data_IF_733937980054
#
_entry.id   IF_733937980054
#
_cell.length_a   1.000
_cell.length_b   1.000
_cell.length_c   1.000
_cell.angle_alpha   90.00
_cell.angle_beta   90.00
_cell.angle_gamma   90.00
#
_symmetry.space_group_name_H-M   'P 1'
#
loop_
_entity.id
_entity.type
_entity.pdbx_description
1 polymer ?
#
# COMPACT_ATOMS: atom_id res chain seq x y z
N UNK A 1 12.67 -5.86 9.29
CA UNK A 1 11.61 -7.27 9.07
C UNK A 1 10.72 -7.07 7.88
N UNK A 2 10.91 -8.60 7.06
CA UNK A 2 9.83 -8.46 6.33
C UNK A 2 8.73 -8.90 6.08
N UNK A 3 7.28 -7.57 5.75
CA UNK A 3 5.62 -8.24 5.92
C UNK A 3 5.61 -9.16 4.66
N UNK A 4 6.39 -9.22 4.10
CA UNK A 4 5.84 -10.39 2.58
C UNK A 4 5.11 -11.62 2.53
N UNK A 5 5.22 -12.00 3.92
CA UNK A 5 4.32 -13.33 4.05
C UNK A 5 3.31 -13.14 4.62
N UNK A 6 2.83 -11.61 4.81
CA UNK A 6 1.39 -11.33 5.12
C UNK A 6 -0.05 -10.93 3.62
N UNK A 7 1.17 -10.87 2.41
CA UNK A 7 0.56 -10.97 0.85
C UNK A 7 -0.36 -12.69 0.94
N UNK A 8 -1.55 -11.74 0.12
CA UNK A 8 -2.18 -13.16 -0.22
C UNK A 8 -1.35 -14.51 -1.23
N UNK A 9 -2.00 -15.25 -1.15
CA UNK A 9 -0.95 -16.00 -2.18
C UNK A 9 -0.89 -16.12 -3.38
N UNK A 10 -2.43 -15.48 -4.30
CA UNK A 10 -2.47 -14.52 -5.38
C UNK A 10 -2.02 -13.80 -5.62
N UNK A 11 -1.12 -12.61 -5.00
CA UNK A 11 -0.81 -11.56 -5.16
C UNK A 11 -0.18 -11.38 -6.79
N UNK A 12 0.93 -12.58 -6.96
CA UNK A 12 1.70 -12.42 -8.03
C UNK A 12 0.90 -12.98 -9.33
N UNK A 13 -0.20 -13.20 -9.33
CA UNK A 13 -1.28 -13.26 -10.33
C UNK A 13 -1.65 -11.59 -10.64
N UNK A 14 -1.75 -11.05 -9.80
CA UNK A 14 -2.17 -9.52 -10.00
C UNK A 14 -1.13 -8.55 -10.63
N UNK A 15 0.24 -8.99 -10.27
CA UNK A 15 1.06 -8.17 -10.82
C UNK A 15 1.64 -9.22 -11.92
N UNK A 16 1.26 -10.08 -12.69
CA UNK A 16 1.14 -10.13 -13.60
C UNK A 16 0.30 -9.55 -14.83
N UNK A 17 -0.69 -9.39 -14.34
CA UNK A 17 -1.72 -8.92 -14.54
C UNK A 17 -1.49 -7.23 -15.23
N UNK A 18 -0.54 -6.70 -14.28
CA UNK A 18 -0.43 -5.16 -14.08
C UNK A 18 0.74 -5.00 -15.48
N UNK A 19 1.45 -6.09 -15.33
CA UNK A 19 2.59 -5.93 -16.50
C UNK A 19 2.12 -6.51 -17.90
N UNK A 20 0.93 -7.58 -17.84
CA UNK A 20 0.67 -7.21 -19.46
C UNK A 20 -0.02 -6.04 -19.77
N UNK A 21 -0.99 -5.54 -18.22
CA UNK A 21 -1.92 -4.13 -19.30
C UNK A 21 -0.72 -3.47 -19.74
N UNK A 22 0.33 -3.01 -19.41
CA UNK A 22 1.75 -2.18 -19.52
C UNK A 22 1.94 -2.60 -20.90
N UNK A 23 2.29 -3.72 -21.11
CA UNK A 23 2.42 -4.04 -22.18
C UNK A 23 1.73 -5.60 -23.29
N UNK A 24 0.42 -4.94 -23.37
CA UNK A 24 -0.23 -6.36 -23.94
C UNK A 24 -0.22 -6.95 -25.13
N UNK A 25 0.62 -6.45 -26.03
CA UNK A 25 1.04 -6.97 -27.33
C UNK A 25 2.50 -7.07 -27.58
N UNK A 26 2.67 -6.28 -28.52
CA UNK A 26 4.29 -6.26 -29.02
C UNK A 26 5.27 -4.92 -28.37
N UNK A 27 6.81 -5.66 -27.34
CA UNK A 27 7.25 -4.26 -27.12
C UNK A 27 8.26 -4.25 -28.11
N UNK A 28 8.24 -2.69 -28.73
CA UNK A 28 8.74 -2.43 -29.80
C UNK A 28 9.71 -1.46 -29.69
N UNK A 29 10.23 -0.87 -28.03
CA UNK A 29 10.93 -0.37 -27.79
C UNK A 29 12.43 -1.37 -27.14
N UNK A 30 11.50 -2.87 -26.56
CA UNK A 30 12.31 -3.89 -26.16
C UNK A 30 13.24 -4.48 -27.54
N UNK A 31 13.03 -4.40 -29.00
CA UNK A 31 13.48 -4.27 -30.05
C UNK A 31 14.02 -3.98 -30.62
N UNK A 32 14.31 -2.49 -29.83
CA UNK A 32 15.89 -1.64 -30.46
C UNK A 32 17.04 -1.67 -29.23
N UNK A 33 16.57 -2.45 -28.22
CA UNK A 33 17.73 -1.95 -27.06
C UNK A 33 17.81 -3.84 -27.08
N UNK A 34 17.37 -4.70 -27.54
CA UNK A 34 17.75 -6.21 -27.54
C UNK A 34 18.27 -6.96 -26.53
N UNK A 35 19.03 -7.93 -26.71
CA UNK A 35 18.74 -8.92 -25.62
C UNK A 35 20.19 -8.89 -24.69
N UNK A 36 20.99 -7.81 -24.35
CA UNK A 36 22.19 -7.99 -24.27
C UNK A 36 21.59 -7.60 -22.44
N UNK A 37 22.73 -8.42 -21.64
CA UNK A 37 22.68 -8.22 -20.27
C UNK A 37 23.48 -6.88 -19.77
N UNK A 38 22.78 -6.29 -19.18
CA UNK A 38 22.81 -5.00 -18.64
C UNK A 38 22.86 -4.67 -16.64
N UNK A 39 23.41 -3.98 -16.53
CA UNK A 39 22.72 -3.73 -14.68
C UNK A 39 22.14 -2.03 -14.98
N UNK A 40 21.28 -2.18 -14.43
CA UNK A 40 20.14 -0.73 -13.89
C UNK A 40 20.34 -0.93 -12.73
N UNK A 41 20.40 0.70 -12.21
CA UNK A 41 20.31 1.35 -11.20
C UNK A 41 19.01 1.33 -10.33
N UNK A 42 18.35 1.24 -9.43
CA UNK A 42 17.16 1.55 -8.77
C UNK A 42 17.26 2.70 -8.10
N UNK A 43 17.12 4.30 -8.38
CA UNK A 43 17.08 5.27 -7.61
C UNK A 43 15.85 5.92 -7.16
N UNK A 44 16.43 6.35 -5.68
CA UNK A 44 15.37 6.99 -4.78
C UNK A 44 15.85 8.21 -4.97
N UNK A 45 14.82 8.89 -4.93
CA UNK A 45 14.98 10.53 -5.51
C UNK A 45 14.39 11.87 -4.69
N UNK A 46 13.58 10.69 -3.75
CA UNK A 46 12.92 12.14 -2.91
C UNK A 46 13.07 10.84 -1.40
N UNK A 47 13.44 11.45 -0.45
CA UNK A 47 13.51 11.11 1.09
C UNK A 47 12.08 10.33 0.87
N UNK A 48 12.12 9.17 2.18
CA UNK A 48 11.02 8.49 2.35
C UNK A 48 11.22 7.27 2.55
N UNK A 49 10.15 6.41 3.50
CA UNK A 49 10.25 5.09 3.68
C UNK A 49 10.06 3.90 2.22
N UNK A 50 11.41 3.04 2.11
CA UNK A 50 11.41 1.93 1.38
C UNK A 50 9.97 1.08 1.32
N UNK A 51 9.58 1.20 0.46
CA UNK A 51 8.38 0.09 0.58
C UNK A 51 7.78 -0.30 -0.67
N UNK A 52 7.38 -1.61 -1.01
CA UNK A 52 6.87 -2.30 -2.44
C UNK A 52 7.49 -3.30 -2.80
N UNK A 53 9.02 -3.30 -2.14
CA UNK A 53 9.80 -4.48 -2.26
C UNK A 53 9.24 -5.70 -3.01
N UNK A 54 8.30 -6.48 -1.97
CA UNK A 54 7.79 -7.67 -2.62
C UNK A 54 7.30 -7.72 -4.27
N UNK A 55 6.45 -6.67 -4.80
CA UNK A 55 5.79 -6.18 -5.38
C UNK A 55 7.03 -6.22 -6.61
N UNK A 56 8.01 -5.56 -6.11
CA UNK A 56 8.98 -4.87 -7.54
C UNK A 56 9.55 -6.37 -7.34
N UNK A 57 9.80 -6.91 -6.59
CA UNK A 57 10.59 -8.54 -6.85
C UNK A 57 9.58 -9.75 -7.69
N UNK A 58 8.24 -9.54 -7.07
CA UNK A 58 7.51 -10.44 -8.37
C UNK A 58 7.85 -9.88 -10.00
N UNK A 59 7.54 -8.60 -9.81
CA UNK A 59 7.88 -8.00 -11.46
C UNK A 59 9.04 -8.51 -11.96
N UNK A 60 10.27 -8.10 -11.14
CA UNK A 60 11.46 -8.43 -11.96
C UNK A 60 11.96 -10.09 -11.61
N UNK A 61 10.99 -11.34 -10.77
CA UNK A 61 10.66 -12.34 -11.02
C UNK A 61 10.25 -12.71 -12.41
N UNK A 62 8.99 -12.37 -12.78
CA UNK A 62 8.51 -12.40 -13.78
C UNK A 62 8.78 -12.32 -14.96
N UNK A 63 9.86 -11.09 -14.83
CA UNK A 63 10.83 -11.27 -16.38
C UNK A 63 11.73 -11.15 -16.09
N UNK A 64 12.31 -12.41 -15.38
CA UNK A 64 13.72 -13.58 -15.20
C UNK A 64 15.04 -11.97 -15.07
N UNK A 65 14.49 -10.89 -13.78
CA UNK A 65 15.64 -9.97 -13.49
C UNK A 65 15.82 -10.70 -12.76
N UNK A 66 17.19 -10.08 -11.86
CA UNK A 66 17.79 -10.77 -10.72
C UNK A 66 18.27 -8.88 -9.95
N UNK A 67 17.82 -9.03 -9.39
CA UNK A 67 17.70 -7.50 -7.98
C UNK A 67 18.58 -7.50 -6.94
N UNK A 68 19.51 -6.91 -6.64
CA UNK A 68 20.20 -6.91 -5.36
C UNK A 68 19.86 -5.48 -4.99
N UNK A 69 19.09 -5.66 -3.07
CA UNK A 69 18.95 -4.33 -2.57
C UNK A 69 19.73 -4.50 -1.71
N UNK A 70 20.29 -2.68 -1.40
CA UNK A 70 20.79 -2.07 -0.93
C UNK A 70 20.41 -1.45 0.71
N UNK A 71 19.32 -1.81 0.33
CA UNK A 71 18.26 -1.57 2.01
C UNK A 71 17.08 -2.18 2.55
N UNK A 72 17.32 -2.23 3.41
CA UNK A 72 16.01 -3.21 3.95
C UNK A 72 14.36 -2.17 3.78
N UNK A 73 13.35 -3.06 3.32
CA UNK A 73 12.13 -2.46 3.38
C UNK A 73 11.55 -1.94 4.84
N UNK A 74 11.01 -0.71 4.55
CA UNK A 74 10.66 0.10 5.67
C UNK A 74 11.83 0.74 6.71
N UNK A 75 12.75 0.60 5.75
CA UNK A 75 13.90 1.84 6.13
C UNK A 75 13.64 3.04 5.40
N UNK A 76 14.39 3.96 5.89
CA UNK A 76 13.86 5.46 6.05
C UNK A 76 15.48 6.14 5.05
N UNK A 77 14.88 6.25 3.46
CA UNK A 77 16.40 6.55 3.07
C UNK A 77 16.14 8.01 2.85
N UNK A 78 17.34 8.95 2.71
CA UNK A 78 17.20 10.30 2.94
C UNK A 78 18.10 10.58 1.78
N UNK A 79 17.92 11.48 0.76
CA UNK A 79 18.92 11.56 -0.09
C UNK A 79 19.60 12.35 0.06
N UNK A 80 19.56 13.48 1.61
CA UNK A 80 20.19 14.66 1.85
C UNK A 80 21.69 14.15 2.41
N UNK A 81 21.80 12.78 2.25
CA UNK A 81 23.16 12.46 2.70
C UNK A 81 24.24 11.93 1.08
N UNK A 82 23.57 12.59 0.41
CA UNK A 82 24.61 12.29 -0.70
C UNK A 82 24.13 13.90 -1.95
N UNK A 83 25.04 14.52 -2.46
CA UNK A 83 25.46 15.57 -3.26
C UNK A 83 24.30 15.53 -4.53
N UNK A 84 24.22 14.47 -5.15
CA UNK A 84 23.10 14.45 -6.55
C UNK A 84 21.84 14.48 -5.97
N UNK A 85 21.82 14.12 -5.13
CA UNK A 85 20.11 13.39 -4.55
C UNK A 85 19.84 12.50 -5.07
N UNK A 86 20.25 11.62 -5.12
CA UNK A 86 19.97 10.36 -5.85
C UNK A 86 20.60 8.85 -5.10
N UNK A 87 20.11 8.44 -4.28
CA UNK A 87 20.45 7.03 -3.96
C UNK A 87 20.07 6.04 -4.04
N UNK A 88 21.42 5.09 -4.85
CA UNK A 88 21.17 3.64 -5.29
C UNK A 88 21.02 2.56 -4.42
N UNK A 89 19.47 2.22 -4.44
CA UNK A 89 19.23 1.26 -3.53
C UNK A 89 18.45 0.43 -4.16
N UNK A 90 18.34 -0.47 -4.94
CA UNK A 90 19.08 -1.73 -5.57
C UNK A 90 20.12 -1.68 -7.48
N UNK A 91 20.42 -2.56 -7.22
CA UNK A 91 21.12 -2.87 -8.91
C UNK A 91 19.92 -4.01 -9.41
N UNK A 92 19.07 -3.44 -10.75
CA UNK A 92 18.97 -5.02 -11.36
C UNK A 92 19.41 -5.38 -12.62
N UNK A 93 19.82 -6.62 -12.67
CA UNK A 93 20.65 -6.99 -13.67
C UNK A 93 19.78 -8.05 -14.86
N UNK A 94 19.85 -8.17 -15.79
CA UNK A 94 19.29 -8.91 -16.93
C UNK A 94 19.34 -8.59 -18.05
N UNK A 95 18.60 -8.79 -18.96
CA UNK A 95 18.29 -8.80 -20.51
C UNK A 95 17.47 -7.38 -20.34
N UNK A 96 18.41 -6.21 -21.03
CA UNK A 96 17.87 -4.98 -21.27
C UNK A 96 16.68 -4.56 -21.44
N UNK A 97 16.06 -5.47 -22.83
CA UNK A 97 14.74 -5.32 -23.03
C UNK A 97 14.03 -5.54 -21.64
N UNK A 98 14.19 -6.56 -20.76
CA UNK A 98 13.15 -6.94 -19.92
C UNK A 98 13.74 -6.26 -18.71
N UNK A 99 14.31 -5.42 -18.36
CA UNK A 99 14.58 -4.64 -17.74
C UNK A 99 13.62 -3.27 -17.97
N UNK A 100 14.02 -2.36 -19.31
CA UNK A 100 12.79 -2.01 -19.71
C UNK A 100 11.37 -1.79 -19.51
N UNK A 101 11.17 -3.43 -19.93
CA UNK A 101 9.56 -3.45 -19.78
C UNK A 101 9.10 -3.74 -17.95
N UNK A 102 9.88 -4.05 -16.85
CA UNK A 102 9.78 -4.44 -15.89
C UNK A 102 9.75 -2.77 -15.01
N UNK A 103 10.58 -1.75 -15.96
CA UNK A 103 10.54 -0.23 -15.28
C UNK A 103 9.25 0.42 -14.42
N UNK A 104 8.46 0.03 -15.44
CA UNK A 104 7.44 1.23 -15.11
C UNK A 104 6.36 0.77 -13.92
N UNK A 105 5.76 -0.68 -13.88
CA UNK A 105 5.13 -0.98 -13.36
C UNK A 105 5.82 -1.45 -12.16
N UNK A 106 6.84 -1.38 -12.03
CA UNK A 106 7.78 -1.68 -11.00
C UNK A 106 8.06 -0.31 -9.95
N UNK A 107 8.46 0.83 -10.86
CA UNK A 107 8.53 2.22 -10.02
C UNK A 107 7.14 2.52 -9.65
N UNK A 108 5.66 2.03 -10.51
CA UNK A 108 4.57 2.64 -10.22
C UNK A 108 3.84 2.52 -8.62
N UNK A 109 4.82 1.25 -8.93
CA UNK A 109 4.46 0.55 -7.71
C UNK A 109 4.95 0.89 -6.26
N UNK A 110 6.16 0.98 -6.16
CA UNK A 110 6.94 1.30 -5.45
C UNK A 110 6.65 2.69 -4.80
N UNK A 111 6.81 3.59 -6.06
CA UNK A 111 6.50 5.08 -5.77
C UNK A 111 5.32 5.22 -5.16
N UNK A 112 3.87 4.26 -5.13
CA UNK A 112 2.96 4.59 -4.41
C UNK A 112 2.95 4.01 -2.66
N UNK A 113 3.90 2.64 -3.09
CA UNK A 113 3.88 2.27 -1.73
C UNK A 113 4.82 3.30 -1.13
N UNK A 114 5.73 3.25 -1.33
CA UNK A 114 6.87 4.50 -0.75
C UNK A 114 6.04 5.44 0.06
N UNK A 115 5.40 6.55 -0.76
CA UNK A 115 4.40 7.72 -0.23
C UNK A 115 3.64 7.44 0.87
N UNK A 116 2.83 6.03 1.31
CA UNK A 116 1.29 5.59 2.10
C UNK A 116 2.80 5.24 3.14
N UNK A 117 3.50 4.36 2.58
CA UNK A 117 4.52 3.87 4.03
C UNK A 117 4.97 5.17 4.60
N UNK A 118 5.46 6.59 3.91
CA UNK A 118 6.08 7.59 4.57
C UNK A 118 5.30 8.44 5.49
N UNK A 119 3.97 8.25 4.64
CA UNK A 119 2.82 9.03 5.43
C UNK A 119 2.27 8.66 6.44
N UNK A 120 2.32 7.27 6.59
CA UNK A 120 2.00 6.27 7.41
C UNK A 120 2.84 6.56 8.35
N UNK A 121 4.23 6.41 8.34
CA UNK A 121 5.66 6.73 9.98
C UNK A 121 5.07 8.12 10.15
N UNK A 122 5.52 8.88 9.01
CA UNK A 122 4.99 10.27 9.92
C UNK A 122 3.61 10.70 11.07
N UNK A 123 2.55 10.11 10.61
CA UNK A 123 1.55 10.13 11.42
C UNK A 123 1.16 8.92 12.78
N UNK A 124 2.03 7.78 12.67
CA UNK A 124 2.69 7.28 13.21
C UNK A 124 3.48 7.89 14.71
N UNK A 125 4.74 8.59 14.07
CA UNK A 125 5.31 9.47 14.72
C UNK A 125 5.13 10.29 15.52
N UNK A 126 4.14 11.01 15.10
CA UNK A 126 3.27 12.10 15.25
C UNK A 126 2.34 12.63 16.71
N UNK A 127 1.96 11.03 16.42
CA UNK A 127 0.68 10.06 17.32
C UNK A 127 2.01 9.40 18.54
N UNK A 128 3.12 9.37 18.75
CA UNK A 128 3.53 8.62 19.33
C UNK A 128 4.40 9.43 20.26
N UNK A 129 4.86 10.89 19.78
CA UNK A 129 5.54 12.31 20.03
C UNK A 129 4.72 12.68 21.36
N UNK A 130 3.46 12.59 20.26
CA UNK A 130 2.13 13.33 21.48
C UNK A 130 1.54 12.61 22.60
N UNK A 131 2.48 11.17 23.08
CA UNK A 131 2.03 10.08 23.85
C UNK A 131 0.54 9.45 23.66
N UNK A 132 0.50 9.33 22.53
CA UNK A 132 -0.80 8.39 22.06
C UNK A 132 -0.53 6.78 21.72
N UNK A 133 -0.63 5.74 22.51
CA UNK A 133 -0.78 4.62 23.22
C UNK A 133 -1.56 3.59 22.33
N UNK A 134 -2.49 4.13 21.49
CA UNK A 134 -3.05 3.62 20.69
C UNK A 134 -2.68 2.81 19.06
N UNK A 135 -3.67 2.62 18.41
CA UNK A 135 -3.17 2.69 16.85
C UNK A 135 -3.57 4.00 15.97
N UNK A 136 -2.37 3.78 14.97
CA UNK A 136 -2.74 4.91 14.13
C UNK A 136 -3.32 4.02 12.77
N UNK A 137 -4.63 4.18 12.17
CA UNK A 137 -4.88 3.39 10.91
C UNK A 137 -5.73 3.84 10.11
N UNK A 138 -5.06 3.04 9.27
CA UNK A 138 -5.85 3.07 7.48
C UNK A 138 -7.10 3.22 7.28
N UNK A 139 -8.08 3.17 6.64
CA UNK A 139 -9.70 3.37 5.64
C UNK A 139 -9.64 2.87 5.11
N UNK A 140 -10.73 2.66 4.06
CA UNK A 140 -11.13 1.43 2.75
C UNK A 140 -10.99 2.86 2.14
N UNK A 141 -10.58 4.04 2.32
CA UNK A 141 -10.45 5.30 1.01
C UNK A 141 -9.08 4.76 0.34
N UNK A 142 -9.15 3.24 -0.77
CA UNK A 142 -8.09 3.10 -1.46
C UNK A 142 -8.60 3.65 -3.11
N UNK A 143 -7.17 3.43 -3.73
CA UNK A 143 -7.22 3.51 -4.36
C UNK A 143 -7.98 2.24 -5.47
N UNK A 144 -8.93 2.14 -6.52
CA UNK A 144 -9.51 1.08 -7.22
C UNK A 144 -8.60 0.10 -7.99
N UNK A 145 -8.29 -1.16 -6.95
CA UNK A 145 -7.41 -2.06 -7.82
C UNK A 145 -6.54 -2.07 -7.24
N UNK A 146 -5.99 -1.06 -6.31
CA UNK A 146 -4.31 -0.70 -5.73
C UNK A 146 -4.83 -1.12 -3.67
N UNK A 147 -5.74 -1.25 -3.76
CA UNK A 147 -5.89 -1.73 -2.14
C UNK A 147 -4.79 -2.29 -1.96
N UNK A 148 -4.70 -3.52 -1.90
CA UNK A 148 -3.46 -4.59 -1.55
C UNK A 148 -2.37 -3.54 -1.43
N UNK A 149 -1.57 -3.09 -2.39
CA UNK A 149 -0.24 -2.20 -2.14
C UNK A 149 -0.52 -1.09 -1.18
N UNK A 150 -1.72 -0.11 -1.20
CA UNK A 150 -1.50 0.79 0.15
C UNK A 150 -2.05 0.04 1.18
N UNK A 151 -2.17 -1.24 1.25
CA UNK A 151 -2.65 -1.62 2.60
C UNK A 151 -1.62 -2.21 3.20
N UNK A 152 -0.52 -2.71 2.15
CA UNK A 152 0.57 -3.37 3.05
C UNK A 152 1.43 -2.39 3.27
N UNK A 153 1.34 -1.30 2.37
CA UNK A 153 2.46 0.19 2.74
C UNK A 153 1.95 0.77 4.27
N UNK A 154 1.01 0.57 4.34
CA UNK A 154 0.70 1.29 5.95
C UNK A 154 0.91 0.45 6.79
N UNK A 155 1.48 -0.96 6.85
CA UNK A 155 2.40 -2.31 7.66
C UNK A 155 3.39 -1.51 7.55
N UNK A 156 4.39 -1.48 6.85
CA UNK A 156 5.52 -0.96 6.15
C UNK A 156 5.54 0.23 7.02
N UNK A 157 5.06 1.54 6.98
CA UNK A 157 4.94 2.46 7.62
C UNK A 157 4.84 2.32 9.33
N UNK A 158 4.20 1.36 9.65
CA UNK A 158 4.07 1.17 11.35
C UNK A 158 2.68 1.18 11.60
N UNK A 159 1.91 1.85 11.20
CA UNK A 159 0.42 1.72 10.90
C UNK A 159 -0.29 0.85 10.87
N UNK A 160 -1.77 0.45 11.57
CA UNK A 160 -2.78 -0.46 11.56
C UNK A 160 -3.39 -0.74 10.10
N UNK A 161 -3.55 -1.51 9.19
CA UNK A 161 -4.15 -1.82 8.27
C UNK A 161 -6.06 -1.16 8.40
N UNK A 162 -6.47 -1.55 9.71
CA UNK A 162 -7.69 -1.42 9.33
C UNK A 162 -8.53 -2.73 8.72
N UNK A 163 -10.13 -2.62 9.06
CA UNK A 163 -10.56 -3.81 8.30
C UNK A 163 -9.88 -3.72 6.60
N UNK A 164 -10.04 -4.52 5.80
CA UNK A 164 -9.42 -4.33 4.29
C UNK A 164 -11.02 -4.55 3.51
N UNK A 165 -12.08 -4.83 4.25
CA UNK A 165 -13.43 -4.47 3.59
C UNK A 165 -14.71 -4.56 4.51
N UNK A 166 -15.33 -4.55 3.70
CA UNK A 166 -17.26 -4.70 4.45
C UNK A 166 -17.55 -5.94 5.25
N UNK A 167 -16.08 -7.00 4.76
CA UNK A 167 -17.06 -8.31 5.22
C UNK A 167 -16.04 -9.21 6.98
N UNK A 168 -14.81 -8.10 7.13
CA UNK A 168 -13.83 -8.17 8.15
C UNK A 168 -14.54 -8.01 9.13
N UNK A 169 -15.11 -6.90 9.45
CA UNK A 169 -15.99 -6.05 10.78
C UNK A 169 -17.03 -4.83 10.31
N UNK A 170 -17.96 -5.09 11.53
CA UNK A 170 -18.74 -4.07 11.11
C UNK A 170 -18.11 -2.98 11.61
N UNK A 171 -18.55 -1.61 10.83
CA UNK A 171 -18.60 -0.16 11.82
C UNK A 171 -19.78 0.25 11.46
N UNK A 172 -20.61 0.47 12.72
CA UNK A 172 -21.29 1.77 12.64
C UNK A 172 -20.81 3.24 12.91
N UNK A 173 -21.36 3.92 11.70
CA UNK A 173 -21.43 5.04 11.63
C UNK A 173 -22.35 6.53 11.98
N UNK A 174 -22.30 7.47 12.59
CA UNK A 174 -23.49 8.39 11.97
C UNK A 174 -24.66 8.15 11.06
N UNK A 175 -24.76 7.84 10.10
CA UNK A 175 -25.68 6.99 9.06
C UNK A 175 -26.41 6.00 9.72
N UNK A 176 -25.54 4.58 10.03
CA UNK A 176 -26.19 3.74 10.36
C UNK A 176 -27.05 3.49 11.94
N UNK A 177 -26.30 4.51 12.87
CA UNK A 177 -26.82 4.76 14.10
C UNK A 177 -28.08 5.74 13.91
N UNK A 178 -28.26 6.76 12.64
CA UNK A 178 -29.36 7.37 12.59
C UNK A 178 -30.96 6.23 11.85
N UNK A 179 -30.18 5.76 10.84
CA UNK A 179 -30.86 4.75 10.58
C UNK A 179 -31.79 3.47 11.53
N UNK A 180 -30.83 3.56 12.70
CA UNK A 180 -31.38 1.81 13.14
C UNK A 180 -31.90 2.75 14.67
N UNK A 181 -32.05 4.46 14.52
CA UNK A 181 -32.65 5.04 16.15
C UNK A 181 -31.78 5.40 16.97
N UNK A 182 -31.34 4.06 17.20
CA UNK A 182 -29.82 4.61 18.51
C UNK A 182 -29.07 3.71 18.71
N UNK A 183 -27.62 4.02 19.41
CA UNK A 183 -26.63 3.15 19.18
C UNK A 183 -27.46 1.47 19.67
N UNK A 184 -27.42 1.17 20.88
CA UNK A 184 -28.65 -0.22 21.00
C UNK A 184 -28.58 -0.74 20.14
N UNK A 185 -29.57 -0.02 19.60
CA UNK A 185 -30.55 -0.51 18.03
C UNK A 185 -29.36 -1.28 17.19
N UNK A 186 -28.58 -0.02 16.70
CA UNK A 186 -27.55 -0.11 15.60
C UNK A 186 -26.67 -1.72 16.05
N UNK A 187 -26.32 -1.82 17.14
CA UNK A 187 -25.00 -2.38 17.95
C UNK A 187 -26.06 -4.21 18.07
N UNK A 188 -27.23 -4.01 18.44
CA UNK A 188 -27.98 -5.56 18.10
C UNK A 188 -28.45 -6.00 16.79
N UNK A 189 -29.25 -5.20 16.16
CA UNK A 189 -28.81 -5.61 14.37
C UNK A 189 -27.30 -6.30 14.06
N UNK A 190 -26.55 -5.16 14.13
CA UNK A 190 -25.72 -5.62 13.72
C UNK A 190 -24.82 -6.96 14.54
N UNK A 191 -25.21 -6.96 15.37
CA UNK A 191 -24.80 -8.25 16.29
C UNK A 191 -25.51 -9.92 15.53
N UNK A 192 -26.85 -9.51 15.75
CA UNK A 192 -27.41 -10.56 14.54
C UNK A 192 -26.76 -10.97 13.24
N UNK A 193 -26.23 -9.85 12.61
CA UNK A 193 -25.89 -10.49 10.91
C UNK A 193 -24.46 -10.92 11.50
N UNK A 194 -23.51 -10.29 12.31
CA UNK A 194 -21.61 -10.25 12.26
C UNK A 194 -21.69 -11.63 13.03
N UNK A 195 -22.53 -12.42 13.99
CA UNK A 195 -22.50 -13.11 15.14
C UNK A 195 -21.73 -12.64 16.20
N UNK A 196 -20.65 -13.71 16.83
CA UNK A 196 -20.11 -13.65 18.33
C UNK A 196 -18.23 -13.33 17.39
N UNK A 197 -18.45 -13.63 16.65
CA UNK A 197 -16.87 -13.83 15.74
C UNK A 197 -16.18 -12.37 15.37
N UNK A 198 -17.15 -11.57 14.68
CA UNK A 198 -16.81 -10.38 13.94
C UNK A 198 -17.15 -8.79 14.96
N UNK A 199 -15.66 -8.39 15.04
CA UNK A 199 -15.84 -7.25 15.73
C UNK A 199 -16.74 -6.01 15.63
N UNK A 200 -17.65 -5.23 16.22
CA UNK A 200 -18.49 -4.33 15.94
C UNK A 200 -17.56 -2.71 16.48
N UNK A 201 -17.30 -1.96 16.05
CA UNK A 201 -16.73 -0.37 16.20
C UNK A 201 -17.99 0.32 15.81
N UNK A 202 -18.17 1.21 16.90
CA UNK A 202 -18.66 2.21 16.94
C UNK A 202 -18.08 3.65 16.54
N UNK A 203 -18.36 4.38 15.64
CA UNK A 203 -17.71 6.05 15.89
C UNK A 203 -18.46 6.40 16.26
N UNK A 204 -18.68 7.52 17.27
CA UNK A 204 -19.04 8.86 17.73
C UNK A 204 -18.11 9.85 17.02
N UNK A 205 -19.04 10.67 16.53
CA UNK A 205 -18.57 12.12 16.32
C UNK A 205 -19.34 13.19 17.73
N UNK A 206 -17.91 13.95 18.37
CA UNK A 206 -18.19 14.74 19.34
C UNK A 206 -18.56 16.04 18.78
N UNK A 207 -18.90 16.05 17.69
CA UNK A 207 -18.94 17.41 17.27
C UNK A 207 -20.04 17.61 16.38
N UNK A 208 -20.75 16.60 16.12
CA UNK A 208 -22.19 16.53 15.01
C UNK A 208 -23.32 16.95 16.08
N UNK A 209 -23.26 18.42 16.25
CA UNK A 209 -24.53 18.85 16.39
C UNK A 209 -25.54 18.68 14.71
N UNK A 210 -26.63 18.08 14.71
CA UNK A 210 -27.53 17.99 14.25
C UNK A 210 -27.55 18.07 12.54
N UNK A 211 -26.93 16.95 11.59
CA UNK A 211 -27.20 17.22 10.66
C UNK A 211 -27.92 15.36 10.47
N UNK A 212 -29.31 15.70 10.08
CA UNK A 212 -30.06 14.47 10.21
C UNK A 212 -30.24 14.22 8.58
N UNK A 213 -29.24 13.79 8.04
CA UNK A 213 -28.82 13.69 6.47
C UNK A 213 -28.17 12.37 6.16
N UNK A 214 -28.50 11.80 5.12
CA UNK A 214 -27.79 10.83 4.58
C UNK A 214 -26.80 11.25 3.70
N UNK A 215 -25.35 11.56 4.43
CA UNK A 215 -24.69 12.46 3.15
C UNK A 215 -23.60 11.67 3.24
N UNK A 216 -22.66 11.46 1.92
CA UNK A 216 -21.54 11.10 1.41
C UNK A 216 -21.12 12.31 1.28
N UNK A 217 -19.59 11.79 2.17
CA UNK A 217 -18.67 12.54 2.49
C UNK A 217 -17.55 12.17 1.57
N UNK A 218 -16.55 12.89 0.58
CA UNK A 218 -15.23 12.97 -0.05
C UNK A 218 -13.88 12.91 0.74
#
# INVERSE_FOLDING_TARGET
>A
MSFAHLLPPGYKAEIARWVHEDCPTTDIGGFVVGEKVEVAHLLCKSSGVLAGVPFANAVFELLELKVEWFFEEGVFVDINTVENKKVVIAHVTGKCRNILLAERTALNIMSRAAGVATQARTAVTIAREAGWSGYVAGTRKTTPGFKMVEKYALVVGGAATHRQDLSQMVMLKDNHIWSAGNIPAAVHKARQAAGFSMKIEVIRNQFAEEDNFLGLAY
#
